data_IF_633967447988
#
_entry.id   IF_633967447988
#
_cell.length_a   1.000
_cell.length_b   1.000
_cell.length_c   1.000
_cell.angle_alpha   90.00
_cell.angle_beta   90.00
_cell.angle_gamma   90.00
#
_symmetry.space_group_name_H-M   'P 1'
#
loop_
_entity.id
_entity.type
_entity.pdbx_description
1 polymer ?
#
# COMPACT_ATOMS: atom_id res chain seq x y z
N UNK A 1 -12.44 1.96 10.95
CA UNK A 1 -12.48 2.12 9.47
C UNK A 1 -13.59 1.36 9.06
N UNK A 2 -14.78 1.72 8.47
CA UNK A 2 -16.07 0.88 7.97
C UNK A 2 -15.40 0.44 7.10
N UNK A 3 -16.18 -0.17 6.20
CA UNK A 3 -16.41 -1.46 5.44
C UNK A 3 -16.07 -0.45 3.62
N UNK A 4 -17.00 0.76 4.01
CA UNK A 4 -16.75 1.70 2.36
C UNK A 4 -15.50 1.84 2.45
N UNK A 5 -14.54 2.62 3.32
CA UNK A 5 -13.53 3.20 3.31
C UNK A 5 -11.91 1.87 3.07
N UNK A 6 -12.55 0.86 3.36
CA UNK A 6 -11.58 -0.10 3.41
C UNK A 6 -11.72 -1.18 1.54
N UNK A 7 -12.93 -0.89 1.32
CA UNK A 7 -12.90 -1.22 -0.17
C UNK A 7 -12.45 -0.25 -0.91
N UNK A 8 -12.51 1.10 -0.80
CA UNK A 8 -11.90 2.19 -1.47
C UNK A 8 -10.68 1.66 -1.51
N UNK A 9 -9.29 1.47 -0.09
CA UNK A 9 -8.80 1.24 0.00
C UNK A 9 -7.78 0.12 -0.58
N UNK A 10 -8.67 -1.20 -0.85
CA UNK A 10 -8.15 -2.05 -1.29
C UNK A 10 -8.29 -2.12 -3.09
N UNK A 11 -9.17 -1.11 -3.36
CA UNK A 11 -9.31 -0.69 -5.12
C UNK A 11 -7.72 -0.04 -5.02
N UNK A 12 -7.50 1.02 -4.95
CA UNK A 12 -6.90 2.05 -4.83
C UNK A 12 -5.25 1.05 -4.85
N UNK A 13 -4.99 0.52 -3.57
CA UNK A 13 -3.85 -0.65 -3.72
C UNK A 13 -3.96 -0.99 -4.89
N UNK A 14 -4.95 -1.81 -4.81
CA UNK A 14 -4.47 -3.29 -6.55
C UNK A 14 -4.40 -2.69 -7.51
N UNK A 15 -4.49 -0.98 -7.56
CA UNK A 15 -4.19 -0.60 -8.68
C UNK A 15 -2.86 -0.31 -9.30
N UNK A 16 -2.62 0.49 -8.05
CA UNK A 16 -1.04 0.56 -8.04
C UNK A 16 -0.18 -0.20 -8.01
N UNK A 17 -0.80 -1.47 -7.30
CA UNK A 17 0.33 -2.57 -7.53
C UNK A 17 0.25 -2.99 -9.35
N UNK A 18 -0.83 -2.83 -9.71
CA UNK A 18 -0.58 -3.31 -11.20
C UNK A 18 -0.15 -2.29 -12.19
N UNK A 19 0.00 -0.89 -11.65
CA UNK A 19 0.37 -0.08 -12.78
C UNK A 19 1.92 -0.28 -12.67
N UNK A 20 2.52 -0.68 -11.43
CA UNK A 20 4.01 -1.24 -11.26
C UNK A 20 4.26 -2.13 -9.96
N UNK A 21 3.71 -3.49 -10.88
CA UNK A 21 4.21 -4.76 -10.08
C UNK A 21 5.55 -5.10 -9.18
N UNK A 22 6.64 -4.22 -10.32
CA UNK A 22 8.34 -3.96 -9.83
C UNK A 22 8.28 -3.18 -8.44
N UNK A 23 7.80 -2.18 -8.69
CA UNK A 23 7.93 -1.16 -7.35
C UNK A 23 7.12 -1.40 -6.44
N UNK A 24 5.53 -2.23 -6.31
CA UNK A 24 4.64 -1.99 -5.52
C UNK A 24 4.81 -3.49 -5.08
N UNK A 25 4.94 -4.32 -5.84
CA UNK A 25 4.72 -5.67 -5.64
C UNK A 25 6.42 -6.27 -5.35
N UNK A 26 7.49 -5.43 -5.11
CA UNK A 26 8.78 -5.40 -4.54
C UNK A 26 9.05 -5.84 -3.57
N UNK A 27 10.28 -5.97 -2.72
CA UNK A 27 10.90 -6.38 -1.39
C UNK A 27 10.29 -4.56 -0.38
N UNK A 28 10.52 -3.45 -1.18
CA UNK A 28 10.24 -2.27 -0.46
C UNK A 28 8.87 -2.22 -0.93
N UNK A 29 8.32 -2.62 -1.41
CA UNK A 29 6.89 -1.91 -1.99
C UNK A 29 5.78 -1.76 -0.85
N UNK A 30 5.79 -2.08 0.04
CA UNK A 30 5.40 -1.43 1.81
C UNK A 30 5.44 -0.10 1.69
N UNK A 31 7.06 0.34 1.93
CA UNK A 31 7.03 1.68 2.37
C UNK A 31 6.97 2.68 0.91
N UNK A 32 7.26 1.95 -0.23
CA UNK A 32 7.13 2.95 -1.43
C UNK A 32 4.95 2.73 -1.51
N UNK A 33 4.32 1.81 -1.39
CA UNK A 33 2.88 2.35 -1.54
C UNK A 33 2.31 3.01 -0.22
N UNK A 34 3.28 3.06 1.00
CA UNK A 34 2.47 4.02 2.25
C UNK A 34 3.23 5.18 1.27
N UNK A 35 4.37 5.36 1.09
CA UNK A 35 4.79 6.98 0.68
C UNK A 35 3.62 7.55 -0.03
N UNK A 36 3.60 6.89 -1.79
CA UNK A 36 2.67 7.09 -2.93
C UNK A 36 1.26 7.31 -1.99
N UNK A 37 0.60 7.00 -1.29
CA UNK A 37 -0.79 7.24 -0.81
C UNK A 37 -0.41 8.29 0.14
N UNK A 38 0.51 8.42 0.97
CA UNK A 38 0.51 9.73 1.59
C UNK A 38 0.76 10.91 0.48
N UNK A 39 1.71 11.10 -0.49
CA UNK A 39 2.07 12.20 -1.59
C UNK A 39 0.27 12.08 -2.11
N UNK A 40 -0.27 11.28 -2.62
CA UNK A 40 -1.55 11.33 -3.26
C UNK A 40 -2.63 11.95 -2.96
N UNK A 41 -2.18 12.30 -1.71
CA UNK A 41 -3.99 12.54 -0.57
C UNK A 41 -3.35 13.84 0.80
N UNK A 42 -1.81 13.90 0.84
CA UNK A 42 -1.64 14.37 1.83
C UNK A 42 -0.52 15.38 1.54
N UNK A 43 -0.11 15.50 -0.01
CA UNK A 43 0.97 16.66 0.11
C UNK A 43 1.29 18.01 0.27
N UNK A 44 0.48 18.40 0.21
CA UNK A 44 0.08 19.66 1.05
C UNK A 44 0.18 19.93 2.39
N UNK A 45 0.63 19.13 2.90
CA UNK A 45 0.35 19.09 4.99
C UNK A 45 1.59 18.33 5.31
N UNK A 46 2.27 19.10 6.36
CA UNK A 46 3.72 18.88 6.92
C UNK A 46 3.02 17.84 7.92
N UNK A 47 4.00 16.45 8.23
CA UNK A 47 3.88 15.85 9.25
C UNK A 47 3.46 15.97 10.57
N UNK A 48 3.76 17.20 11.04
CA UNK A 48 3.24 18.03 12.44
C UNK A 48 1.96 18.17 12.60
N UNK A 49 1.15 18.16 10.82
CA UNK A 49 -0.50 18.53 10.86
C UNK A 49 -1.11 16.99 10.00
N UNK A 50 -0.73 16.37 10.04
CA UNK A 50 -0.93 14.55 10.06
C UNK A 50 -1.75 14.55 11.59
N UNK A 51 -2.73 14.25 11.18
CA UNK A 51 -3.86 12.94 12.42
C UNK A 51 -3.05 11.45 12.21
N UNK A 52 -3.16 11.38 13.91
CA UNK A 52 -2.90 9.83 14.65
C UNK A 52 -3.67 8.80 13.31
N UNK A 53 -4.86 9.31 13.20
CA UNK A 53 -5.80 8.71 12.35
C UNK A 53 -4.82 7.96 10.76
N UNK A 54 -4.10 9.13 10.13
CA UNK A 54 -4.10 8.40 8.98
C UNK A 54 -2.85 7.79 9.06
N UNK A 55 -1.82 7.64 10.54
CA UNK A 55 -1.33 6.52 10.37
C UNK A 55 -2.04 4.79 10.40
N UNK A 56 -3.07 4.82 11.08
CA UNK A 56 -4.09 3.82 10.67
C UNK A 56 -4.35 3.65 9.41
N UNK A 57 -4.74 4.79 8.12
CA UNK A 57 -5.19 4.55 7.03
C UNK A 57 -3.37 3.62 6.53
N UNK A 58 -2.53 4.22 6.27
CA UNK A 58 -1.21 3.98 6.05
C UNK A 58 -0.90 2.50 5.96
N UNK A 59 -1.17 2.16 7.33
CA UNK A 59 -0.63 0.73 7.69
C UNK A 59 -1.82 -0.15 7.24
N UNK A 60 -3.10 0.29 6.72
CA UNK A 60 -4.12 -0.24 6.22
C UNK A 60 -3.55 -0.80 5.01
N UNK A 61 -3.61 0.35 4.22
CA UNK A 61 -2.81 0.35 2.84
C UNK A 61 -1.64 -0.83 2.29
N UNK A 62 -0.38 -0.70 3.65
CA UNK A 62 0.42 -2.17 3.47
C UNK A 62 -0.30 -3.35 3.61
N UNK A 63 -1.16 -3.55 4.83
CA UNK A 63 -1.93 -4.84 5.20
C UNK A 63 -2.58 -5.44 3.61
N UNK A 64 -3.71 -4.19 3.19
CA UNK A 64 -3.81 -4.74 1.90
C UNK A 64 -2.91 -5.06 0.84
N UNK A 65 -1.78 -4.35 0.67
CA UNK A 65 -0.92 -4.67 -0.85
C UNK A 65 -0.54 -6.70 -0.25
N UNK A 66 -0.38 -6.87 1.02
CA UNK A 66 0.61 -7.95 1.40
C UNK A 66 -0.52 -8.99 1.13
N UNK A 67 -2.26 -8.87 1.22
CA UNK A 67 -2.84 -9.53 0.97
C UNK A 67 -3.25 -9.75 -0.33
N UNK A 68 -3.21 -8.57 -1.05
CA UNK A 68 -3.28 -8.98 -3.14
C UNK A 68 -1.99 -9.69 -3.29
N UNK A 69 -1.22 -9.40 -3.11
CA UNK A 69 0.10 -10.16 -3.00
C UNK A 69 0.20 -11.58 -3.35
N UNK A 70 -0.24 -12.11 -1.91
CA UNK A 70 -0.86 -13.70 -1.39
C UNK A 70 -1.56 -14.04 -2.78
N UNK A 71 -2.53 -13.59 -2.67
CA UNK A 71 -3.70 -13.70 -4.19
C UNK A 71 -3.37 -13.35 -5.43
N UNK A 72 -2.66 -12.77 -5.33
CA UNK A 72 -2.30 -12.55 -7.21
C UNK A 72 -0.54 -12.94 -7.40
N UNK A 73 -0.47 -14.30 -7.15
CA UNK A 73 1.45 -14.22 -7.45
C UNK A 73 2.14 -13.57 -8.50
N UNK A 74 1.34 -13.73 -9.30
CA UNK A 74 2.11 -12.64 -10.78
C UNK A 74 2.37 -11.35 -10.70
N UNK A 75 1.78 -10.55 -9.76
CA UNK A 75 2.13 -9.56 -8.84
C UNK A 75 3.24 -9.19 -8.12
N UNK A 76 3.89 -10.40 -7.14
CA UNK A 76 4.32 -10.61 -6.29
C UNK A 76 6.33 -10.90 -6.94
N UNK A 77 6.61 -9.49 -6.60
CA UNK A 77 8.58 -9.55 -7.03
C UNK A 77 9.22 -9.34 -5.88
N UNK A 78 8.62 -9.93 -4.95
CA UNK A 78 9.91 -9.83 -3.55
C UNK A 78 10.35 -11.34 -3.85
N UNK A 79 11.88 -11.15 -3.59
CA UNK A 79 12.89 -12.16 -3.45
C UNK A 79 13.67 -12.25 -2.35
N UNK A 80 12.94 -11.38 -1.64
CA UNK A 80 13.46 -11.25 -0.20
C UNK A 80 12.62 -12.45 0.25
N UNK A 81 12.79 -13.37 1.57
CA UNK A 81 12.64 -14.20 1.72
C UNK A 81 11.44 -15.12 1.31
N UNK A 82 11.50 -15.36 0.29
CA UNK A 82 10.74 -16.47 -1.11
C UNK A 82 11.55 -17.63 -0.28
N UNK A 83 11.21 -18.87 -0.11
CA UNK A 83 11.70 -20.07 -0.06
C UNK A 83 12.38 -20.38 -1.34
N UNK A 84 13.67 -21.10 -1.23
CA UNK A 84 14.17 -21.19 -2.48
C UNK A 84 13.88 -22.85 -2.92
#
# INVERSE_FOLDING_TARGET
MDNFLKNQLYRWTYEKIKSNPKKFGGDFGNSLIMYEYTISFYSDFGVVELEPQLFSIISTVSRIRNKILEKNPHLDFRIKYKKK
#
